data_IF_711092420391
#
_entry.id   IF_711092420391
#
_cell.length_a   1.000
_cell.length_b   1.000
_cell.length_c   1.000
_cell.angle_alpha   90.00
_cell.angle_beta   90.00
_cell.angle_gamma   90.00
#
_symmetry.space_group_name_H-M   'P 1'
#
loop_
_entity.id
_entity.type
_entity.pdbx_description
1 polymer ?
#
# COMPACT_ATOMS: atom_id res chain seq x y z
N UNK A 1 12.88 -3.10 -11.44
CA UNK A 1 12.58 -1.78 -11.34
C UNK A 1 11.63 -1.27 -11.27
N UNK A 2 11.57 0.09 -10.43
CA UNK A 2 10.96 0.47 -9.46
C UNK A 2 10.59 1.77 -10.35
N UNK A 3 8.49 2.21 -9.99
CA UNK A 3 8.19 3.78 -11.03
C UNK A 3 8.10 4.82 -9.50
N UNK A 4 8.24 6.24 -10.00
CA UNK A 4 8.01 6.75 -8.60
C UNK A 4 6.58 6.91 -8.47
N UNK A 5 6.07 8.23 -7.60
CA UNK A 5 5.25 8.14 -7.62
C UNK A 5 4.25 9.61 -8.19
N UNK A 6 3.13 9.52 -8.29
CA UNK A 6 2.25 11.01 -8.13
C UNK A 6 2.51 12.11 -7.08
N UNK A 7 3.04 13.10 -7.19
CA UNK A 7 2.88 14.31 -6.03
C UNK A 7 1.08 14.33 -5.40
N UNK A 8 0.28 14.14 -6.20
CA UNK A 8 -1.03 14.36 -5.38
C UNK A 8 -1.68 13.04 -4.91
N UNK A 9 -1.27 11.80 -5.49
CA UNK A 9 -1.90 10.75 -5.03
C UNK A 9 -0.99 10.33 -3.57
N UNK A 10 0.42 10.13 -4.11
CA UNK A 10 1.33 9.34 -3.28
C UNK A 10 1.22 7.93 -3.52
N UNK A 11 0.87 7.59 -4.73
CA UNK A 11 0.52 5.93 -5.36
C UNK A 11 0.96 6.51 -6.92
N UNK A 12 1.69 5.06 -6.95
CA UNK A 12 2.45 4.88 -8.68
C UNK A 12 0.98 5.20 -10.04
N UNK A 13 1.56 5.92 -10.71
CA UNK A 13 0.69 6.14 -11.84
C UNK A 13 1.24 5.94 -13.62
N UNK A 14 0.23 5.84 -14.37
CA UNK A 14 0.71 4.91 -15.97
C UNK A 14 1.59 6.20 -16.20
N UNK A 15 2.03 7.26 -15.94
CA UNK A 15 3.30 8.00 -16.72
C UNK A 15 4.38 7.77 -16.43
N UNK A 16 4.71 7.37 -14.33
CA UNK A 16 6.32 7.34 -14.32
C UNK A 16 6.47 5.86 -14.25
N UNK A 17 5.23 4.77 -14.41
CA UNK A 17 5.75 3.58 -15.35
C UNK A 17 6.06 3.12 -16.88
N UNK A 18 5.38 4.09 -17.70
CA UNK A 18 5.51 3.83 -18.88
C UNK A 18 6.90 4.10 -19.18
N UNK A 19 8.00 5.51 -19.06
CA UNK A 19 9.52 5.52 -19.65
C UNK A 19 10.46 3.88 -18.98
N UNK A 20 9.86 3.11 -18.25
CA UNK A 20 10.59 2.19 -17.69
C UNK A 20 10.30 0.91 -18.15
N UNK A 21 9.45 0.50 -18.92
CA UNK A 21 8.68 -0.26 -20.09
C UNK A 21 10.02 -0.66 -20.84
N UNK A 22 10.33 -2.31 -20.78
CA UNK A 22 11.33 -2.20 -22.17
C UNK A 22 11.09 -3.84 -22.15
N UNK A 23 11.72 -4.36 -23.45
CA UNK A 23 11.38 -5.83 -24.39
C UNK A 23 11.61 -6.29 -22.87
N UNK A 24 12.09 -6.72 -22.04
CA UNK A 24 12.07 -7.48 -21.02
C UNK A 24 11.26 -7.62 -19.64
N UNK A 25 10.24 -6.33 -19.80
CA UNK A 25 9.53 -6.26 -18.87
C UNK A 25 8.19 -7.37 -18.90
N UNK A 26 7.97 -8.09 -17.99
CA UNK A 26 6.52 -9.13 -18.17
C UNK A 26 5.53 -8.69 -17.35
N UNK A 27 5.54 -8.15 -16.46
CA UNK A 27 4.52 -7.78 -15.29
C UNK A 27 4.37 -6.47 -14.99
N UNK A 28 3.44 -5.43 -14.49
CA UNK A 28 3.68 -4.34 -13.53
C UNK A 28 3.17 -4.60 -12.18
N UNK A 29 3.51 -4.33 -11.16
CA UNK A 29 3.03 -4.76 -9.56
C UNK A 29 2.76 -3.06 -9.33
N UNK A 30 1.03 -3.11 -9.13
CA UNK A 30 1.09 -2.06 -8.25
C UNK A 30 0.40 -2.47 -6.83
N UNK A 31 0.94 -1.36 -5.96
CA UNK A 31 0.27 -1.32 -4.84
C UNK A 31 -0.75 -0.38 -4.27
N UNK A 32 -1.79 -0.54 -3.78
CA UNK A 32 -2.85 0.66 -3.20
C UNK A 32 -2.25 0.89 -1.50
N UNK A 33 -1.47 1.77 -1.25
CA UNK A 33 -0.55 2.00 -0.21
C UNK A 33 -2.25 2.95 0.67
N UNK A 34 -1.94 2.74 1.74
CA UNK A 34 -2.44 3.33 2.73
C UNK A 34 -4.28 3.18 2.87
N UNK A 35 -4.41 2.54 1.78
CA UNK A 35 -5.71 2.10 1.74
C UNK A 35 -6.52 2.56 0.75
N UNK A 36 -5.67 3.89 0.27
CA UNK A 36 -6.03 4.69 -1.10
C UNK A 36 -5.81 3.54 -2.01
N UNK A 37 -7.04 3.77 -2.71
CA UNK A 37 -6.83 2.83 -4.35
C UNK A 37 -5.96 3.55 -5.52
N UNK A 38 -5.41 3.61 -5.73
CA UNK A 38 -4.37 3.63 -7.42
C UNK A 38 -5.19 3.87 -8.37
N UNK A 39 -5.54 4.86 -9.27
CA UNK A 39 -5.90 5.26 -10.55
C UNK A 39 -5.52 4.16 -11.50
N UNK A 40 -5.90 3.07 -11.12
CA UNK A 40 -5.72 1.70 -12.11
C UNK A 40 -5.80 1.66 -13.29
N UNK A 41 -6.77 1.89 -14.16
CA UNK A 41 -7.42 2.17 -14.95
C UNK A 41 -6.30 2.40 -16.15
N UNK A 42 -5.60 3.31 -16.35
CA UNK A 42 -4.65 4.33 -17.12
C UNK A 42 -3.40 2.86 -17.11
N UNK A 43 -3.17 2.45 -15.99
CA UNK A 43 -2.05 1.46 -15.71
C UNK A 43 -2.60 0.18 -16.43
N UNK A 44 -3.82 -0.31 -16.53
CA UNK A 44 -4.64 -1.47 -17.14
C UNK A 44 -3.99 -1.31 -18.71
N UNK A 45 -4.78 -0.15 -18.98
CA UNK A 45 -4.31 0.59 -20.30
C UNK A 45 -3.23 0.69 -20.84
N UNK A 46 -2.27 0.69 -20.11
CA UNK A 46 -0.54 1.00 -20.68
C UNK A 46 -0.37 -0.65 -20.42
N UNK A 47 -0.93 -1.55 -19.63
CA UNK A 47 -0.21 -2.92 -19.57
C UNK A 47 -0.62 -3.84 -20.80
N UNK A 48 -2.18 -3.31 -21.44
CA UNK A 48 -2.64 -3.93 -22.52
C UNK A 48 -1.82 -3.45 -23.87
N UNK A 49 -1.74 -2.37 -23.85
CA UNK A 49 -0.81 -1.48 -25.00
C UNK A 49 0.57 -2.21 -25.20
N UNK A 50 1.40 -3.00 -24.45
CA UNK A 50 2.65 -3.77 -24.76
C UNK A 50 2.48 -5.14 -23.94
N UNK A 51 1.15 -5.82 -23.75
CA UNK A 51 1.37 -7.27 -23.57
C UNK A 51 1.78 -7.47 -22.04
N UNK A 52 1.50 -6.28 -21.23
CA UNK A 52 2.21 -7.25 -19.67
C UNK A 52 0.77 -7.57 -19.11
N UNK A 53 1.45 -8.32 -18.04
CA UNK A 53 0.15 -8.56 -16.13
C UNK A 53 0.79 -7.46 -15.76
N UNK A 54 -0.74 -7.21 -15.32
CA UNK A 54 -1.11 -6.53 -13.95
C UNK A 54 -1.07 -7.59 -12.22
N UNK A 55 -0.17 -7.50 -11.85
CA UNK A 55 -0.34 -7.80 -9.98
C UNK A 55 -0.89 -6.26 -8.87
N UNK A 56 -1.92 -6.73 -8.32
CA UNK A 56 -2.28 -5.90 -7.29
C UNK A 56 -2.03 -6.17 -6.23
N UNK A 57 -1.04 -5.54 -5.46
CA UNK A 57 -0.77 -5.65 -3.96
C UNK A 57 -1.91 -4.81 -3.40
N UNK A 58 -2.64 -5.94 -2.62
CA UNK A 58 -3.97 -4.73 -1.85
C UNK A 58 -3.48 -5.02 -0.07
N UNK A 59 -2.64 -5.24 0.02
CA UNK A 59 -2.23 -5.77 1.48
C UNK A 59 -2.14 -4.50 2.65
N UNK A 60 -2.68 -3.69 1.95
CA UNK A 60 -3.38 -2.31 2.92
C UNK A 60 -4.55 -1.64 2.35
N UNK A 61 -5.62 -2.47 1.97
CA UNK A 61 -6.75 -1.98 1.13
C UNK A 61 -7.67 -2.74 0.50
N UNK A 62 -7.60 -3.36 1.70
CA UNK A 62 -8.59 -4.51 2.28
C UNK A 62 -10.03 -3.89 2.29
N UNK A 63 -10.82 -4.36 0.93
CA UNK A 63 -12.25 -3.70 0.37
C UNK A 63 -12.54 -2.36 -0.42
N UNK A 64 -11.11 -1.91 0.10
CA UNK A 64 -11.28 -0.38 -0.93
C UNK A 64 -12.29 -0.67 -2.34
N UNK A 65 -12.42 0.65 -3.15
CA UNK A 65 -13.01 -0.11 -4.03
C UNK A 65 -13.13 1.87 -5.35
N UNK A 66 -12.94 0.98 -6.00
CA UNK A 66 -12.83 2.13 -7.01
C UNK A 66 -14.03 2.12 -8.75
N UNK A 67 -14.38 3.02 -8.78
CA UNK A 67 -15.84 3.14 -9.44
C UNK A 67 -16.85 1.57 -9.19
N UNK A 68 -16.74 2.00 -7.82
CA UNK A 68 -18.00 0.75 -7.22
C UNK A 68 -17.14 -0.91 -7.66
N UNK A 69 -15.84 -0.88 -8.21
CA UNK A 69 -15.59 -2.12 -8.29
C UNK A 69 -14.44 -1.98 -7.12
N UNK A 70 -14.30 -3.48 -6.25
CA UNK A 70 -13.26 -2.99 -5.37
C UNK A 70 -11.79 -3.77 -6.28
N UNK A 71 -10.68 -3.27 -5.42
CA UNK A 71 -9.36 -3.31 -5.85
C UNK A 71 -9.04 -4.97 -5.49
N UNK A 72 -8.11 -5.01 -5.74
CA UNK A 72 -7.97 -6.89 -6.68
C UNK A 72 -8.46 -7.21 -7.41
N UNK A 73 -9.19 -6.40 -7.69
CA UNK A 73 -10.29 -7.58 -9.27
C UNK A 73 -10.00 -6.62 -10.04
N UNK A 74 -8.90 -6.00 -10.67
CA UNK A 74 -8.80 -4.89 -11.92
C UNK A 74 -7.47 -5.76 -12.74
N UNK A 75 -6.41 -5.96 -11.90
CA UNK A 75 -5.24 -6.63 -12.70
C UNK A 75 -5.81 -8.28 -12.68
N UNK A 76 -4.35 -9.23 -13.36
CA UNK A 76 -4.72 -10.29 -13.93
C UNK A 76 -4.55 -11.28 -12.38
N UNK A 77 -3.86 -10.89 -11.32
CA UNK A 77 -3.73 -11.34 -10.36
C UNK A 77 -4.10 -10.31 -9.13
N UNK A 78 -4.15 -10.56 -7.66
CA UNK A 78 -3.83 -9.89 -6.59
C UNK A 78 -3.68 -10.72 -5.46
N UNK A 79 -2.78 -9.91 -4.36
CA UNK A 79 -2.89 -10.55 -2.42
C UNK A 79 -3.13 -9.55 -1.95
N UNK A 80 -3.54 -10.18 -1.13
CA UNK A 80 -3.87 -9.69 0.42
C UNK A 80 -3.34 -9.86 1.51
N UNK A 81 -2.22 -9.39 2.00
CA UNK A 81 -1.74 -9.67 3.33
C UNK A 81 -2.82 -10.08 4.25
N UNK A 82 -2.97 -11.08 5.58
CA UNK A 82 -3.56 -11.26 6.73
C UNK A 82 -2.63 -11.20 7.71
N UNK A 83 -1.54 -10.57 8.15
CA UNK A 83 -0.90 -10.01 8.69
C UNK A 83 -1.38 -9.09 10.21
N UNK A 84 -1.03 -9.88 11.09
CA UNK A 84 -1.77 -9.14 13.02
C UNK A 84 -2.31 -7.69 12.64
N UNK A 85 -1.89 -6.80 12.04
CA UNK A 85 -1.77 -5.48 11.89
C UNK A 85 -3.02 -4.96 11.07
N UNK A 86 -3.47 -5.68 9.89
CA UNK A 86 -4.75 -5.41 8.66
C UNK A 86 -5.60 -5.68 9.35
N UNK A 87 -6.64 -4.77 8.11
CA UNK A 87 -7.91 -4.94 8.39
C UNK A 87 -8.61 -6.36 8.41
N UNK A 88 -8.15 -7.39 7.75
CA UNK A 88 -8.62 -8.26 8.15
C UNK A 88 -7.15 -9.28 8.57
N UNK A 89 -7.20 -9.82 9.71
CA UNK A 89 -6.21 -10.28 10.25
C UNK A 89 -6.35 -11.88 10.65
N UNK A 90 -5.58 -12.37 10.40
CA UNK A 90 -5.59 -14.46 10.55
C UNK A 90 -4.49 -14.32 11.92
N UNK A 91 -4.66 -13.17 13.29
CA UNK A 91 -3.67 -13.64 14.41
C UNK A 91 -2.30 -13.43 14.01
N UNK A 92 -1.84 -13.79 13.12
CA UNK A 92 0.03 -14.13 12.72
C UNK A 92 0.12 -13.11 11.45
N UNK A 93 0.71 -14.25 10.59
CA UNK A 93 1.43 -14.05 9.26
C UNK A 93 0.74 -15.06 8.76
N UNK A 94 0.28 -14.14 7.22
CA UNK A 94 -0.35 -14.69 6.25
C UNK A 94 -1.17 -14.07 5.35
N UNK A 95 -1.28 -14.47 4.23
CA UNK A 95 -1.93 -13.97 3.00
C UNK A 95 -2.94 -14.87 2.00
N UNK A 96 -3.93 -13.71 1.24
CA UNK A 96 -4.91 -14.31 0.28
C UNK A 96 -4.41 -14.01 -1.20
N UNK A 97 -4.30 -14.92 -1.85
CA UNK A 97 -3.97 -14.54 -3.60
C UNK A 97 -5.80 -14.95 -4.14
N UNK A 98 -5.94 -13.71 -4.82
CA UNK A 98 -6.91 -13.56 -6.07
C UNK A 98 -6.54 -13.62 -7.41
N UNK A 99 -7.44 -14.62 -7.93
CA UNK A 99 -7.37 -14.32 -9.69
C UNK A 99 -8.74 -14.74 -10.29
N UNK A 100 -9.09 -14.20 -11.09
CA UNK A 100 -9.85 -14.57 -12.43
C UNK A 100 -9.57 -15.75 -13.05
N UNK A 101 -8.29 -16.03 -12.80
CA UNK A 101 -7.68 -17.23 -14.34
C UNK A 101 -7.58 -18.62 -13.19
N UNK A 102 -8.21 -19.46 -13.44
CA UNK A 102 -7.78 -20.65 -12.97
C UNK A 102 -6.59 -20.65 -13.29
N UNK A 103 -5.87 -20.58 -14.24
CA UNK A 103 -4.46 -21.48 -14.53
C UNK A 103 -3.65 -20.89 -13.63
N UNK A 104 -3.79 -19.42 -13.23
CA UNK A 104 -3.04 -18.38 -12.38
C UNK A 104 -3.29 -19.11 -10.85
N UNK A 105 -4.44 -19.33 -10.31
CA UNK A 105 -4.65 -19.99 -8.95
C UNK A 105 -4.32 -20.59 -8.98
N UNK A 106 -4.31 -21.92 -10.09
CA UNK A 106 -3.22 -23.52 -10.06
C UNK A 106 -1.77 -23.04 -9.92
N UNK A 107 -1.29 -22.32 -10.81
CA UNK A 107 -0.19 -21.92 -10.65
C UNK A 107 0.63 -21.16 -9.39
N UNK A 108 -0.35 -20.79 -8.28
CA UNK A 108 0.13 -20.27 -7.17
C UNK A 108 -0.39 -21.14 -6.43
N UNK A 109 -1.12 -21.65 -6.24
CA UNK A 109 -1.37 -22.68 -4.79
C UNK A 109 -0.27 -23.79 -5.28
N UNK A 110 0.38 -24.21 -6.51
CA UNK A 110 1.57 -25.31 -6.72
C UNK A 110 2.90 -24.53 -6.10
N UNK A 111 2.90 -23.13 -6.71
CA UNK A 111 4.39 -22.86 -6.05
C UNK A 111 3.99 -22.68 -4.66
N UNK A 112 3.36 -22.33 -3.73
CA UNK A 112 2.60 -21.90 -2.35
C UNK A 112 2.59 -23.33 -1.67
N UNK A 113 2.80 -24.42 -1.92
CA UNK A 113 2.42 -25.81 -1.89
C UNK A 113 3.75 -26.61 -2.10
N UNK A 114 4.78 -26.32 -2.16
CA UNK A 114 5.77 -27.33 -2.43
C UNK A 114 6.24 -27.79 -3.92
N UNK A 115 5.21 -26.99 -4.92
CA UNK A 115 4.99 -27.42 -5.92
C UNK A 115 4.38 -29.04 -6.26
N UNK A 116 3.46 -29.15 -5.21
CA UNK A 116 2.25 -30.33 -5.25
C UNK A 116 0.97 -29.60 -6.56
N UNK A 117 0.75 -30.68 -7.06
CA UNK A 117 -0.53 -30.39 -7.71
C UNK A 117 -1.76 -30.50 -7.02
N UNK A 118 -2.77 -29.82 -6.80
CA UNK A 118 -4.24 -30.44 -6.46
C UNK A 118 -5.36 -30.12 -7.70
N UNK A 119 -5.43 -31.25 -8.79
CA UNK A 119 -6.43 -31.01 -9.40
C UNK A 119 -7.08 -31.88 -9.42
N UNK A 120 -8.29 -31.75 -9.21
CA UNK A 120 -9.76 -32.72 -9.39
C UNK A 120 -9.38 -33.69 -9.19
N UNK A 121 -9.23 -34.47 -8.31
CA UNK A 121 -9.21 -36.39 -7.39
C UNK A 121 -7.89 -36.76 -7.94
N UNK A 122 -6.54 -35.78 -8.21
CA UNK A 122 -5.37 -36.68 -8.30
C UNK A 122 -4.36 -35.99 -7.26
N UNK A 123 -4.49 -36.00 -6.58
CA UNK A 123 -2.62 -35.69 -5.24
C UNK A 123 -1.85 -36.75 -5.81
N UNK A 124 -1.04 -35.89 -7.04
CA UNK A 124 0.38 -36.17 -6.96
C UNK A 124 1.72 -36.23 -5.99
N UNK A 125 1.79 -37.13 -5.41
CA UNK A 125 2.59 -36.78 -4.00
C UNK A 125 4.22 -36.45 -4.38
N UNK A 126 3.99 -35.66 -6.00
CA UNK A 126 5.24 -35.82 -6.65
C UNK A 126 5.31 -34.12 -6.88
N UNK A 127 6.31 -33.30 -6.15
CA UNK A 127 6.63 -32.02 -6.97
C UNK A 127 6.52 -31.92 -7.93
N UNK A 128 6.26 -31.15 -9.29
CA UNK A 128 6.15 -30.44 -10.24
C UNK A 128 7.30 -29.30 -10.30
N UNK A 129 6.99 -28.41 -9.73
CA UNK A 129 7.70 -27.29 -9.96
C UNK A 129 8.45 -26.91 -8.32
N UNK A 130 9.60 -26.26 -8.44
CA UNK A 130 10.16 -25.84 -7.28
C UNK A 130 8.91 -24.84 -6.88
N UNK A 131 8.55 -25.03 -5.05
CA UNK A 131 7.77 -24.03 -4.56
C UNK A 131 8.15 -24.16 -2.87
N UNK A 132 7.65 -23.04 -2.07
CA UNK A 132 7.99 -22.70 -0.65
C UNK A 132 6.51 -23.53 -0.01
N UNK A 133 6.54 -24.00 1.02
CA UNK A 133 5.60 -24.11 2.36
C UNK A 133 5.00 -22.86 2.63
N UNK A 134 3.94 -22.56 2.50
CA UNK A 134 3.24 -21.12 2.47
C UNK A 134 1.80 -21.57 2.75
N UNK A 135 1.75 -22.79 3.20
CA UNK A 135 0.36 -23.37 3.67
C UNK A 135 0.17 -22.51 5.23
N UNK A 136 -1.41 -22.41 5.00
CA UNK A 136 -2.02 -21.13 6.10
C UNK A 136 -2.61 -22.39 6.91
N UNK A 137 -1.73 -22.19 8.36
CA UNK A 137 -2.62 -23.28 9.20
C UNK A 137 -4.14 -22.95 9.92
N UNK A 138 -4.14 -24.39 10.30
CA UNK A 138 -5.87 -24.26 10.77
C UNK A 138 -5.94 -23.08 11.94
N UNK A 139 -5.39 -22.78 12.84
CA UNK A 139 -5.44 -22.06 13.92
C UNK A 139 -5.88 -20.60 12.88
N UNK A 140 -4.83 -19.59 12.46
CA UNK A 140 -4.91 -18.61 11.57
C UNK A 140 -6.37 -18.82 10.44
N UNK A 141 -6.89 -19.86 9.79
CA UNK A 141 -7.90 -20.03 8.90
C UNK A 141 -8.81 -19.71 9.75
N UNK A 142 -9.00 -20.40 11.18
CA UNK A 142 -10.40 -20.03 11.73
C UNK A 142 -10.94 -19.06 12.46
N UNK A 143 -9.54 -17.87 12.97
CA UNK A 143 -9.71 -16.71 13.00
C UNK A 143 -9.83 -15.69 12.16
N UNK A 144 -9.27 -16.11 10.49
CA UNK A 144 -9.82 -15.59 9.63
C UNK A 144 -11.42 -15.52 9.34
N UNK A 145 -11.66 -16.84 9.29
CA UNK A 145 -13.19 -17.03 9.16
C UNK A 145 -14.23 -15.99 9.99
N UNK A 146 -13.78 -15.71 10.74
CA UNK A 146 -14.29 -14.53 11.65
C UNK A 146 -13.90 -13.14 11.65
N UNK A 147 -12.74 -13.18 11.58
CA UNK A 147 -12.79 -11.74 10.87
C UNK A 147 -13.25 -11.37 9.77
N UNK A 148 -13.22 -11.95 8.45
CA UNK A 148 -13.88 -11.63 7.28
C UNK A 148 -15.29 -11.02 7.38
N UNK A 149 -16.33 -11.62 8.33
CA UNK A 149 -17.63 -11.27 8.79
C UNK A 149 -17.57 -9.92 9.48
N UNK A 150 -16.71 -9.50 10.24
CA UNK A 150 -16.38 -8.25 10.56
C UNK A 150 -16.04 -7.30 9.67
N UNK A 151 -15.01 -7.80 9.11
CA UNK A 151 -14.73 -6.33 7.69
C UNK A 151 -15.34 -5.56 7.49
N UNK A 152 -16.43 -5.74 6.71
CA UNK A 152 -17.60 -4.67 6.25
C UNK A 152 -17.47 -3.58 7.32
N UNK A 153 -17.70 -3.77 8.55
CA UNK A 153 -17.48 -3.09 9.68
C UNK A 153 -16.52 -2.08 9.95
N UNK A 154 -15.90 -2.74 9.95
CA UNK A 154 -14.26 -2.53 10.04
C UNK A 154 -13.80 -1.43 9.24
N UNK A 155 -14.36 -1.67 7.47
CA UNK A 155 -14.07 -0.72 6.62
C UNK A 155 -14.85 0.15 6.41
N UNK A 156 -16.42 0.26 6.87
CA UNK A 156 -17.21 1.37 7.31
C UNK A 156 -16.89 2.70 8.09
N UNK A 157 -16.52 2.03 9.73
CA UNK A 157 -15.81 2.23 10.60
C UNK A 157 -14.67 3.15 10.03
N UNK A 158 -13.66 2.87 9.74
CA UNK A 158 -12.48 2.95 9.66
C UNK A 158 -12.61 4.24 8.06
N UNK A 159 -13.57 4.26 7.49
CA UNK A 159 -13.79 4.89 6.17
C UNK A 159 -14.50 6.39 6.10
N UNK A 160 -15.10 6.10 7.39
CA UNK A 160 -16.31 7.11 8.01
C UNK A 160 -15.51 8.36 8.95
N UNK A 161 -14.04 7.77 9.82
CA UNK A 161 -13.50 8.51 10.57
C UNK A 161 -12.82 9.09 9.55
N UNK A 162 -12.06 8.53 9.22
CA UNK A 162 -11.29 9.31 7.43
C UNK A 162 -11.42 10.06 6.81
N UNK A 163 -12.60 10.10 6.22
CA UNK A 163 -13.50 11.04 5.83
C UNK A 163 -13.93 12.24 6.39
N UNK A 164 -14.43 11.99 7.86
CA UNK A 164 -14.59 12.90 8.79
C UNK A 164 -13.00 14.25 9.10
N UNK A 165 -11.81 13.16 9.27
CA UNK A 165 -10.66 14.16 9.60
C UNK A 165 -10.47 14.89 8.29
N UNK A 166 -10.40 14.06 7.10
CA UNK A 166 -10.23 15.02 5.89
C UNK A 166 -10.64 15.99 5.48
N UNK A 167 -12.12 15.90 5.94
CA UNK A 167 -13.01 17.20 5.86
C UNK A 167 -12.99 18.36 6.80
N UNK A 168 -12.40 18.24 8.00
CA UNK A 168 -12.26 19.15 9.21
C UNK A 168 -10.69 19.53 8.83
N UNK A 169 -9.85 19.00 8.15
CA UNK A 169 -8.44 19.30 7.82
C UNK A 169 -8.83 20.55 6.91
N UNK A 170 -9.63 20.31 5.63
CA UNK A 170 -9.59 21.21 4.72
C UNK A 170 -9.30 22.96 5.38
N UNK A 171 -9.98 22.98 6.41
CA UNK A 171 -9.93 24.21 7.12
C UNK A 171 -8.66 24.40 7.76
N UNK A 172 -7.43 23.58 7.99
CA UNK A 172 -6.05 23.79 8.16
C UNK A 172 -5.05 24.88 7.00
N UNK A 173 -4.46 25.20 7.55
CA UNK A 173 -3.70 26.28 6.62
C UNK A 173 -1.89 25.41 6.33
N UNK A 174 -1.68 24.69 7.20
CA UNK A 174 -0.58 24.04 7.58
C UNK A 174 -0.77 22.41 6.98
N UNK A 175 -1.89 22.06 7.49
CA UNK A 175 -1.73 20.46 7.42
C UNK A 175 -3.23 20.61 6.25
N UNK A 176 -2.80 19.12 5.53
CA UNK A 176 -3.70 19.21 4.10
C UNK A 176 -3.55 17.30 3.98
N UNK A 177 -4.78 16.88 4.01
CA UNK A 177 -5.02 15.10 3.68
C UNK A 177 -4.36 15.61 1.94
N UNK A 178 -3.29 14.07 2.25
CA UNK A 178 -3.41 13.64 0.40
C UNK A 178 -3.95 13.90 -0.37
N UNK A 179 -4.79 14.66 -1.35
CA UNK A 179 -5.75 15.00 -1.55
C UNK A 179 -6.50 14.53 -2.54
N UNK A 180 -5.72 14.07 -3.63
CA UNK A 180 -6.31 13.20 -5.33
C UNK A 180 -6.68 11.96 -4.58
N UNK A 181 -7.85 11.45 -5.40
CA UNK A 181 -8.27 10.14 -5.69
C UNK A 181 -9.31 10.03 -7.29
N UNK A 182 -9.13 9.03 -7.72
CA UNK A 182 -9.95 8.84 -8.25
C UNK A 182 -11.85 9.48 -8.21
N UNK A 183 -12.27 9.60 -8.86
CA UNK A 183 -14.05 9.57 -8.57
C UNK A 183 -14.20 8.37 -8.29
N UNK A 184 -15.62 8.76 -7.17
CA UNK A 184 -16.28 7.07 -6.92
C UNK A 184 -15.74 6.12 -6.06
N UNK A 185 -13.80 7.06 -5.62
CA UNK A 185 -13.37 5.47 -4.44
C UNK A 185 -14.26 6.23 -3.47
N UNK A 186 -13.50 4.77 -2.80
CA UNK A 186 -13.70 4.54 -1.07
C UNK A 186 -12.73 3.94 -0.68
N UNK A 187 -12.05 4.78 0.20
CA UNK A 187 -10.66 4.24 0.90
C UNK A 187 -11.25 3.13 2.38
N UNK A 188 -9.95 2.42 2.67
CA UNK A 188 -10.48 2.39 3.95
C UNK A 188 -9.27 2.61 5.30
N UNK A 189 -8.23 3.45 4.55
CA UNK A 189 -7.70 4.61 5.33
C UNK A 189 -6.87 3.28 6.48
N UNK A 190 -5.64 2.10 6.21
CA UNK A 190 -4.87 1.73 7.35
C UNK A 190 -4.01 2.30 7.96
N UNK A 191 -4.20 3.94 7.18
CA UNK A 191 -3.56 5.27 8.24
C UNK A 191 -3.89 6.37 7.14
N UNK A 192 -4.47 7.50 7.53
CA UNK A 192 -4.14 8.97 6.92
C UNK A 192 -2.91 9.28 6.71
N UNK A 193 -2.92 9.69 5.41
CA UNK A 193 -1.79 10.14 4.57
C UNK A 193 -1.64 11.86 4.53
N UNK A 194 -1.04 12.56 5.77
CA UNK A 194 -1.76 14.09 5.64
C UNK A 194 0.37 14.96 5.13
N UNK A 195 -0.14 15.76 4.04
CA UNK A 195 0.82 16.95 3.86
C UNK A 195 0.88 18.03 5.25
N UNK A 196 2.53 17.95 5.31
CA UNK A 196 2.66 19.51 6.20
C UNK A 196 3.02 20.54 5.09
N UNK A 197 2.53 22.06 4.75
CA UNK A 197 3.52 23.02 4.40
C UNK A 197 4.57 23.32 5.04
N UNK A 198 5.76 22.92 5.25
CA UNK A 198 6.99 23.65 5.85
C UNK A 198 7.55 24.68 5.67
N UNK A 199 6.36 25.37 4.80
CA UNK A 199 7.11 26.85 4.84
C UNK A 199 6.16 27.59 5.16
N UNK A 200 5.90 27.56 6.03
CA UNK A 200 3.91 27.90 7.12
C UNK A 200 4.88 27.32 8.59
N UNK A 201 5.74 27.06 9.03
CA UNK A 201 5.84 26.32 9.77
C UNK A 201 7.14 26.56 10.49
N UNK A 202 7.51 26.92 12.09
CA UNK A 202 9.06 27.05 12.25
C UNK A 202 9.74 26.13 12.61
N UNK A 203 9.52 24.75 12.63
CA UNK A 203 10.11 23.08 12.79
C UNK A 203 10.04 22.75 11.64
N UNK A 204 11.20 21.50 11.84
CA UNK A 204 10.77 20.68 10.59
C UNK A 204 9.55 19.46 11.19
N UNK A 205 9.41 18.68 10.18
CA UNK A 205 8.65 17.77 9.76
C UNK A 205 8.58 16.37 11.56
N UNK A 206 9.76 16.07 11.92
CA UNK A 206 9.90 15.65 12.78
C UNK A 206 9.73 15.99 14.44
N UNK A 207 9.73 17.34 14.60
CA UNK A 207 9.70 18.06 15.39
C UNK A 207 8.03 18.84 15.52
N UNK A 208 7.25 18.57 14.45
CA UNK A 208 6.31 18.88 14.20
C UNK A 208 5.15 17.21 14.67
N UNK A 209 5.57 16.38 14.11
CA UNK A 209 4.86 14.93 14.38
C UNK A 209 5.26 14.39 16.22
N UNK A 210 6.82 14.38 16.53
CA UNK A 210 7.06 14.59 17.89
C UNK A 210 5.96 15.47 18.68
N UNK A 211 5.85 16.38 18.49
CA UNK A 211 4.71 17.32 19.26
C UNK A 211 3.64 16.93 19.40
N UNK A 212 3.00 16.47 17.90
CA UNK A 212 1.74 15.52 18.08
C UNK A 212 1.47 14.40 18.59
N UNK A 213 2.96 13.51 18.66
CA UNK A 213 2.76 12.23 19.30
C UNK A 213 2.67 12.62 20.98
N UNK A 214 3.02 13.63 21.70
CA UNK A 214 3.32 13.97 22.96
C UNK A 214 1.61 14.85 23.54
N UNK A 215 0.90 15.03 22.39
CA UNK A 215 -0.36 15.21 22.39
C UNK A 215 -1.58 14.12 22.24
N UNK A 216 -0.75 12.82 22.16
CA UNK A 216 -1.18 11.92 22.42
C UNK A 216 -1.97 10.87 21.32
N UNK A 217 -1.41 11.59 19.84
CA UNK A 217 -1.91 11.27 18.75
C UNK A 217 -1.00 10.14 17.99
N UNK A 218 -1.51 8.64 17.50
CA UNK A 218 -0.66 7.99 17.30
C UNK A 218 -0.52 8.43 15.52
N UNK A 219 1.16 9.24 15.88
CA UNK A 219 1.42 9.46 14.39
C UNK A 219 3.02 8.98 14.22
N UNK A 220 3.51 9.03 12.86
CA UNK A 220 4.68 8.84 12.55
C UNK A 220 5.07 9.61 11.57
N UNK A 221 6.13 9.71 11.23
CA UNK A 221 6.65 11.24 10.01
C UNK A 221 7.74 10.39 9.60
N UNK A 222 7.42 8.71 9.26
CA UNK A 222 8.31 8.22 7.91
C UNK A 222 7.31 7.08 7.86
N UNK A 223 7.73 6.72 6.41
CA UNK A 223 7.24 5.69 5.46
C UNK A 223 8.43 4.69 5.44
N UNK A 224 8.51 4.13 6.04
CA UNK A 224 10.05 3.58 6.26
C UNK A 224 10.54 2.34 5.16
N UNK A 225 9.16 1.48 4.27
CA UNK A 225 9.22 0.41 4.09
C UNK A 225 9.09 0.91 2.15
N UNK A 226 10.08 1.76 1.69
CA UNK A 226 10.57 2.10 0.18
C UNK A 226 11.59 1.55 0.07
N UNK A 227 11.40 0.24 -0.94
CA UNK A 227 12.19 -0.76 -0.98
C UNK A 227 13.79 0.25 -1.65
N UNK A 228 14.05 1.17 -2.23
CA UNK A 228 15.15 2.09 -2.37
C UNK A 228 15.79 2.42 -1.06
N UNK A 229 15.15 2.41 -0.47
CA UNK A 229 15.99 3.09 0.75
C UNK A 229 16.47 2.06 2.18
N UNK A 230 15.89 0.86 1.74
CA UNK A 230 16.21 -0.52 2.50
C UNK A 230 17.42 -1.07 1.78
N UNK A 231 18.75 -1.44 3.02
CA UNK A 231 20.13 -1.39 3.34
C UNK A 231 20.60 -3.15 1.67
N UNK A 232 19.35 -4.05 2.06
CA UNK A 232 19.40 -5.26 1.75
C UNK A 232 19.24 -4.76 -0.05
N UNK A 233 18.77 -3.86 -0.32
CA UNK A 233 18.34 -3.10 -1.82
C UNK A 233 19.64 -2.67 -2.56
N UNK A 234 20.10 -1.71 -1.55
CA UNK A 234 21.52 -1.00 -1.71
C UNK A 234 22.31 -2.10 -1.87
N UNK A 235 22.33 -2.89 -1.17
CA UNK A 235 23.31 -3.69 -1.03
C UNK A 235 23.66 -5.27 -2.17
N UNK A 236 22.22 -5.60 -2.76
CA UNK A 236 21.86 -6.34 -4.02
C UNK A 236 22.10 -5.77 -4.90
N UNK A 237 22.00 -4.28 -5.23
CA UNK A 237 22.80 -3.16 -6.09
C UNK A 237 23.99 -3.44 -6.00
N UNK A 238 24.83 -3.32 -5.00
CA UNK A 238 26.26 -3.35 -5.15
C UNK A 238 26.89 -4.72 -4.86
N UNK A 239 26.28 -5.72 -4.62
CA UNK A 239 27.17 -7.46 -4.15
C UNK A 239 26.52 -8.41 -4.89
N UNK A 240 25.45 -8.31 -6.03
CA UNK A 240 24.76 -9.31 -6.57
C UNK A 240 25.20 -9.94 -8.01
N UNK A 241 25.33 -11.34 -7.64
CA UNK A 241 26.44 -12.08 -8.69
C UNK A 241 25.37 -12.24 -9.62
N UNK A 242 23.94 -11.73 -9.64
CA UNK A 242 23.10 -12.02 -10.57
C UNK A 242 22.64 -10.78 -11.42
N UNK A 243 23.46 -10.01 -11.16
CA UNK A 243 22.82 -8.29 -12.64
C UNK A 243 24.57 -8.04 -12.58
N UNK A 244 24.57 -7.93 -14.00
CA UNK A 244 25.71 -8.03 -14.43
C UNK A 244 26.34 -5.94 -13.98
N UNK A 245 27.33 -5.43 -13.70
CA UNK A 245 27.80 -4.49 -13.39
C UNK A 245 27.23 -3.21 -14.23
N UNK A 246 27.30 -3.46 -15.72
CA UNK A 246 26.76 -2.39 -16.53
C UNK A 246 25.54 -2.10 -16.12
N UNK A 247 24.59 -3.45 -16.54
CA UNK A 247 22.91 -3.17 -15.87
C UNK A 247 22.87 -2.42 -14.49
N UNK A 248 23.69 -2.89 -13.90
CA UNK A 248 23.66 -2.02 -12.58
C UNK A 248 23.33 -1.00 -12.49
N UNK A 249 25.07 -0.18 -13.52
CA UNK A 249 24.88 0.86 -13.13
C UNK A 249 23.54 1.83 -13.93
N UNK A 250 23.56 1.20 -14.91
CA UNK A 250 21.92 1.78 -15.88
C UNK A 250 20.60 1.61 -14.78
N UNK A 251 20.42 0.62 -14.55
CA UNK A 251 19.52 0.69 -13.04
C UNK A 251 19.27 1.72 -12.46
N UNK A 252 20.87 2.52 -11.80
CA UNK A 252 21.01 3.41 -10.23
C UNK A 252 20.94 5.03 -11.33
N UNK A 253 21.32 4.89 -12.59
CA UNK A 253 20.74 6.54 -13.60
C UNK A 253 19.69 6.42 -13.35
N UNK A 254 18.97 5.69 -13.75
CA UNK A 254 17.64 5.69 -14.08
C UNK A 254 16.67 5.88 -12.50
N UNK A 255 16.86 5.29 -11.72
CA UNK A 255 16.65 5.43 -10.47
C UNK A 255 16.73 7.13 -9.58
N UNK A 256 15.78 7.62 -10.36
CA UNK A 256 15.47 9.13 -9.49
C UNK A 256 14.01 9.17 -9.42
N UNK A 257 14.07 9.29 -7.86
CA UNK A 257 12.68 9.27 -7.56
C UNK A 257 12.38 10.63 -6.76
N UNK A 258 12.26 11.89 -7.17
CA UNK A 258 12.36 13.11 -6.80
C UNK A 258 10.70 13.20 -6.17
N UNK A 259 9.47 12.42 -6.61
CA UNK A 259 8.95 13.01 -6.18
C UNK A 259 8.60 12.11 -4.74
N UNK A 260 8.67 10.66 -4.99
CA UNK A 260 8.74 9.91 -3.46
C UNK A 260 9.71 10.70 -2.69
N UNK A 261 10.55 11.37 -2.95
CA UNK A 261 11.87 12.14 -1.72
C UNK A 261 10.99 13.26 -1.33
N UNK A 262 10.49 14.29 -2.64
CA UNK A 262 9.46 15.49 -1.88
C UNK A 262 8.04 13.97 -0.90
N UNK A 263 7.45 14.25 -1.85
CA UNK A 263 6.28 12.89 -0.59
C UNK A 263 7.09 12.78 0.75
N UNK A 264 8.22 11.87 0.97
CA UNK A 264 8.62 11.62 1.99
C UNK A 264 9.34 12.74 2.57
N UNK A 265 9.67 13.93 2.52
CA UNK A 265 10.18 15.12 3.27
C UNK A 265 9.21 15.61 3.96
N UNK A 266 7.45 15.68 3.45
CA UNK A 266 6.76 16.58 3.44
C UNK A 266 5.52 15.70 4.24
N UNK A 267 5.54 14.91 4.12
CA UNK A 267 4.16 14.12 4.68
C UNK A 267 4.57 13.26 6.01
N UNK A 268 3.62 12.91 6.76
CA UNK A 268 3.15 11.71 8.04
C UNK A 268 1.82 11.39 7.69
N UNK A 269 1.95 10.50 8.71
CA UNK A 269 1.03 9.22 8.79
C UNK A 269 0.28 9.36 10.27
N UNK A 270 -1.19 9.57 10.39
CA UNK A 270 -2.27 9.75 11.57
C UNK A 270 -2.44 7.66 11.42
N UNK A 271 -2.73 7.14 12.14
CA UNK A 271 -2.88 5.61 12.14
C UNK A 271 -4.22 6.04 13.12
N UNK A 272 -5.33 5.93 12.81
CA UNK A 272 -6.92 5.47 13.30
C UNK A 272 -6.81 4.09 13.02
N UNK A 273 -7.90 3.76 13.60
CA UNK A 273 -8.65 2.23 14.51
C UNK A 273 -10.36 2.23 14.33
N UNK A 274 -10.76 0.83 13.98
CA UNK A 274 -12.35 1.55 13.75
C UNK A 274 -13.25 1.49 14.79
N UNK A 275 -12.57 1.55 16.25
CA UNK A 275 -13.66 1.75 17.71
C UNK A 275 -12.98 3.22 17.89
N UNK A 276 -12.77 4.38 17.09
CA UNK A 276 -12.66 5.74 16.89
C UNK A 276 -14.45 6.30 16.88
N UNK A 277 -14.23 6.91 17.54
CA UNK A 277 -15.66 7.93 17.87
C UNK A 277 -15.32 9.38 16.99
N UNK A 278 -16.73 9.74 16.96
CA UNK A 278 -16.44 11.14 16.62
C UNK A 278 -15.87 12.65 17.85
N UNK A 279 -16.04 11.76 19.09
CA UNK A 279 -14.74 12.04 20.06
C UNK A 279 -13.31 12.39 19.72
N UNK A 280 -12.70 11.37 19.55
CA UNK A 280 -11.75 10.68 19.13
C UNK A 280 -11.52 11.92 17.74
N UNK A 281 -12.17 11.98 17.36
CA UNK A 281 -12.07 12.46 16.00
C UNK A 281 -11.59 14.27 16.15
N UNK A 282 -12.73 14.73 16.97
CA UNK A 282 -12.12 15.86 17.52
C UNK A 282 -11.20 16.09 18.29
N UNK A 283 -10.47 15.42 19.16
CA UNK A 283 -9.33 15.19 19.96
C UNK A 283 -8.09 15.26 19.13
N UNK A 284 -8.17 14.36 18.01
CA UNK A 284 -6.99 14.61 17.03
C UNK A 284 -7.08 16.06 16.04
N UNK A 285 -7.98 16.83 16.21
CA UNK A 285 -8.38 17.96 15.28
C UNK A 285 -7.88 19.12 15.93
N UNK A 286 -7.90 19.11 17.68
CA UNK A 286 -7.82 19.71 18.48
C UNK A 286 -6.24 19.55 18.95
N UNK A 287 -5.86 18.51 18.76
CA UNK A 287 -4.19 18.18 18.96
C UNK A 287 -3.50 18.91 17.77
N UNK A 288 -4.30 18.40 16.46
CA UNK A 288 -3.67 18.82 15.06
C UNK A 288 -3.17 20.71 15.31
N UNK A 289 -4.96 21.53 15.69
CA UNK A 289 -4.63 22.59 15.41
C UNK A 289 -3.67 23.52 16.81
N UNK A 290 -3.40 23.12 18.02
CA UNK A 290 -2.99 23.32 18.94
C UNK A 290 -1.51 23.38 18.48
N UNK A 291 -0.84 22.60 17.93
CA UNK A 291 0.40 22.12 17.08
C UNK A 291 0.71 23.21 16.21
N UNK A 292 0.00 23.02 15.47
CA UNK A 292 -0.12 24.22 14.07
C UNK A 292 -0.15 25.55 14.99
N UNK A 293 -0.85 25.90 15.92
CA UNK A 293 -1.04 27.65 16.40
C UNK A 293 0.76 27.52 16.89
N UNK A 294 0.80 26.43 17.66
CA UNK A 294 2.14 26.66 18.34
C UNK A 294 3.27 26.77 17.73
N UNK A 295 3.65 26.75 16.31
CA UNK A 295 4.76 26.73 15.21
C UNK A 295 3.94 26.86 13.70
N UNK A 296 3.32 28.01 13.75
CA UNK A 296 3.00 28.43 12.79
C UNK A 296 3.64 30.24 12.44
N UNK A 297 4.13 30.25 11.27
CA UNK A 297 4.89 31.39 10.83
C UNK A 297 3.68 32.77 10.72
#
# INVERSE_FOLDING_TARGET
VMADVDQRSYNTCAEEIKPLITSKTKAIVVAHVAGDPVDINPIITLANQYSLKVIEDCSQSHGAELEGKKVGTFGDISFFSTMSSKHHCTGGQGGVVFSNSEDLIIKSSMISDRGKVYHKEKFSGNSIVAGLNCNMDELSAAIGCVQIQKLPNIIDSTNYIGELIKTELSKSSVVSSVGWQPKNTKCVYWFIRLKLDLSKISVDKKRFSDALAAEGILVSNEYRYTPFSQLWYKKALHSSCAISNSRRQEILKQMKYTNVEKVLSEHINIFIRENYSVQDVHDILLAIDKVERAYKI
#
